data_IF_354981767710
#
_entry.id   IF_354981767710
#
_cell.length_a   1.000
_cell.length_b   1.000
_cell.length_c   1.000
_cell.angle_alpha   90.00
_cell.angle_beta   90.00
_cell.angle_gamma   90.00
#
_symmetry.space_group_name_H-M   'P 1'
#
loop_
_entity.id
_entity.type
_entity.pdbx_description
1 polymer ?
#
# COMPACT_ATOMS: atom_id res chain seq x y z
N UNK A 1 0.80 22.77 -15.54
CA UNK A 1 1.09 22.26 -13.76
C UNK A 1 2.50 22.75 -13.40
N UNK A 2 2.25 23.48 -12.41
CA UNK A 2 3.36 24.23 -11.69
C UNK A 2 4.54 23.56 -10.78
N UNK A 3 6.02 23.78 -11.08
CA UNK A 3 6.88 23.01 -10.40
C UNK A 3 6.50 22.55 -8.93
N UNK A 4 5.96 23.10 -8.26
CA UNK A 4 5.79 22.87 -7.02
C UNK A 4 5.09 21.71 -6.55
N UNK A 5 3.98 21.20 -7.54
CA UNK A 5 2.76 20.28 -7.60
C UNK A 5 4.06 19.29 -8.30
N UNK A 6 4.57 18.82 -9.11
CA UNK A 6 6.04 18.03 -9.05
C UNK A 6 6.60 17.64 -8.38
N UNK A 7 7.40 18.37 -7.40
CA UNK A 7 8.08 18.30 -5.92
C UNK A 7 7.48 17.67 -5.43
N UNK A 8 6.30 18.20 -4.52
CA UNK A 8 5.36 17.44 -3.73
C UNK A 8 5.37 16.13 -4.31
N UNK A 9 4.41 15.74 -5.75
CA UNK A 9 4.15 14.31 -5.88
C UNK A 9 5.73 13.23 -5.49
N UNK A 10 7.05 13.86 -6.21
CA UNK A 10 8.21 13.54 -5.76
C UNK A 10 8.43 12.97 -3.84
N UNK A 11 8.08 13.88 -3.71
CA UNK A 11 8.29 13.97 -2.18
C UNK A 11 7.30 12.98 -1.71
N UNK A 12 6.17 12.39 -1.95
CA UNK A 12 5.40 11.33 -2.23
C UNK A 12 5.55 10.14 -2.56
N UNK A 13 6.68 9.62 -2.96
CA UNK A 13 7.09 8.48 -2.95
C UNK A 13 8.36 8.26 -2.33
N UNK A 14 7.70 7.28 -1.27
CA UNK A 14 8.57 6.49 -0.55
C UNK A 14 9.20 5.14 -0.85
N UNK A 15 10.26 4.71 -0.65
CA UNK A 15 10.91 3.53 -0.99
C UNK A 15 10.16 2.41 0.16
N UNK A 16 9.40 1.32 -0.29
CA UNK A 16 9.17 0.25 0.37
C UNK A 16 10.30 -0.60 0.98
N UNK A 17 10.65 -0.82 1.95
CA UNK A 17 11.46 -1.99 2.27
C UNK A 17 10.97 -3.36 2.77
N UNK A 18 9.72 -3.62 3.04
CA UNK A 18 9.06 -4.72 2.86
C UNK A 18 7.45 -4.92 2.71
N UNK A 19 6.81 -5.91 2.36
CA UNK A 19 5.27 -5.75 1.97
C UNK A 19 4.84 -7.11 2.59
N UNK A 20 4.18 -7.07 3.80
CA UNK A 20 3.24 -8.08 4.42
C UNK A 20 1.82 -8.13 3.95
N UNK A 21 1.23 -9.10 3.42
CA UNK A 21 -0.20 -9.66 3.00
C UNK A 21 -0.45 -9.82 5.05
N UNK A 22 -1.54 -8.81 5.01
CA UNK A 22 -1.94 -9.30 6.51
C UNK A 22 -3.32 -10.09 6.34
N UNK A 23 -4.27 -9.37 5.63
CA UNK A 23 -5.56 -10.68 5.63
C UNK A 23 -6.03 -10.13 3.88
N UNK A 24 -6.76 -11.19 3.46
CA UNK A 24 -7.57 -10.92 2.50
C UNK A 24 -8.89 -10.96 2.95
N UNK A 25 -9.90 -9.75 2.21
CA UNK A 25 -10.69 -9.48 1.94
C UNK A 25 -11.92 -9.90 0.70
N UNK A 26 -12.48 -11.08 0.99
CA UNK A 26 -13.12 -11.69 -0.24
C UNK A 26 -11.97 -11.66 -0.85
N UNK A 27 -12.56 -11.89 -2.50
CA UNK A 27 -11.78 -12.18 -3.10
C UNK A 27 -10.71 -11.33 -4.45
N UNK A 28 -11.07 -10.07 -3.64
CA UNK A 28 -10.87 -9.00 -4.66
C UNK A 28 -9.74 -7.57 -3.90
N UNK A 29 -10.14 -7.60 -2.22
CA UNK A 29 -9.20 -6.93 -1.72
C UNK A 29 -8.60 -7.28 -0.13
N UNK A 30 -7.44 -6.42 -0.05
CA UNK A 30 -6.88 -7.05 1.11
C UNK A 30 -5.77 -6.22 1.70
N UNK A 31 -5.73 -6.35 2.87
CA UNK A 31 -5.03 -5.49 3.93
C UNK A 31 -3.61 -5.63 4.01
N UNK A 32 -2.82 -5.27 3.74
CA UNK A 32 -1.03 -4.85 3.58
C UNK A 32 -0.50 -3.78 4.55
N UNK A 33 0.72 -4.59 5.30
CA UNK A 33 0.84 -3.31 6.03
C UNK A 33 2.72 -3.41 5.21
N UNK A 34 2.91 -1.97 4.99
CA UNK A 34 4.45 -1.66 4.47
C UNK A 34 5.26 -1.57 5.02
N UNK A 35 6.67 -1.56 5.13
CA UNK A 35 7.78 -1.29 6.18
C UNK A 35 8.95 -0.05 5.17
N UNK A 36 8.84 1.05 5.66
CA UNK A 36 9.70 2.27 5.21
C UNK A 36 10.86 2.83 6.10
N UNK A 37 11.35 3.50 5.79
CA UNK A 37 12.12 4.42 6.76
C UNK A 37 11.92 5.06 7.63
N UNK A 38 10.75 5.06 7.77
CA UNK A 38 9.85 6.18 8.78
C UNK A 38 9.06 4.53 9.92
N UNK A 39 8.94 3.64 9.56
CA UNK A 39 7.98 2.59 10.53
C UNK A 39 7.40 1.89 9.34
N UNK A 40 5.71 1.17 10.03
CA UNK A 40 5.06 0.63 9.58
C UNK A 40 4.05 1.24 9.25
N UNK A 41 3.16 1.40 7.75
CA UNK A 41 2.09 2.08 7.19
C UNK A 41 1.04 1.00 6.58
N UNK A 42 -0.42 1.07 6.83
CA UNK A 42 -1.30 0.09 6.75
C UNK A 42 -2.12 0.91 5.18
N UNK A 43 -2.31 -0.09 4.69
CA UNK A 43 -3.31 0.14 3.06
C UNK A 43 -4.17 -0.97 3.02
N UNK A 44 -5.24 -0.58 2.64
CA UNK A 44 -5.97 -1.47 2.04
C UNK A 44 -6.43 -1.43 0.22
N UNK A 45 -6.08 -2.59 0.15
CA UNK A 45 -5.44 -2.83 -1.33
C UNK A 45 -6.94 -3.27 -1.97
N UNK A 46 -7.72 -2.83 -3.64
CA UNK A 46 -8.36 -3.25 -4.22
C UNK A 46 -7.63 -3.29 -5.44
N UNK A 47 -8.10 -4.74 -6.07
CA UNK A 47 -7.46 -5.67 -7.31
C UNK A 47 -8.60 -5.59 -7.91
N UNK A 48 -8.37 -5.73 -8.92
CA UNK A 48 -8.95 -5.62 -10.50
C UNK A 48 -9.07 -6.98 -11.04
N UNK A 49 -10.05 -8.05 -11.85
CA UNK A 49 -9.41 -8.89 -12.80
C UNK A 49 -9.19 -8.80 -14.57
N UNK A 50 -7.62 -8.75 -14.57
CA UNK A 50 -7.47 -8.38 -15.89
C UNK A 50 -7.49 -9.21 -16.24
N UNK A 51 -8.48 -9.05 -17.71
CA UNK A 51 -8.53 -10.20 -18.86
C UNK A 51 -7.53 -10.26 -19.74
N UNK A 52 -6.50 -9.04 -19.56
CA UNK A 52 -5.44 -8.78 -20.76
C UNK A 52 -4.12 -9.28 -20.36
N UNK A 53 -3.84 -9.53 -18.69
CA UNK A 53 -2.43 -9.79 -18.33
C UNK A 53 -2.09 -11.17 -18.27
N UNK A 54 -1.50 -12.02 -18.07
CA UNK A 54 -0.62 -13.36 -17.18
C UNK A 54 -0.53 -13.78 -16.01
N UNK A 55 -0.77 -12.35 -15.29
CA UNK A 55 -1.18 -12.56 -13.88
C UNK A 55 -2.40 -11.92 -13.65
N UNK A 56 -3.87 -12.60 -13.11
CA UNK A 56 -5.01 -12.49 -13.26
C UNK A 56 -5.40 -11.12 -12.25
N UNK A 57 -4.51 -10.65 -12.00
CA UNK A 57 -4.78 -9.10 -10.99
C UNK A 57 -3.52 -7.79 -10.89
N UNK A 58 -4.77 -7.01 -11.32
CA UNK A 58 -4.24 -5.68 -10.86
C UNK A 58 -4.62 -4.69 -9.97
N UNK A 59 -3.79 -4.08 -9.24
CA UNK A 59 -4.16 -2.85 -8.47
C UNK A 59 -5.00 -1.76 -9.15
N UNK A 60 -6.57 -2.01 -8.40
CA UNK A 60 -7.30 -0.99 -8.87
C UNK A 60 -7.11 0.37 -8.10
N UNK A 61 -6.65 0.21 -6.76
CA UNK A 61 -7.15 1.51 -6.08
C UNK A 61 -5.81 1.04 -4.58
N UNK A 62 -5.70 1.71 -3.93
CA UNK A 62 -4.83 1.63 -2.37
C UNK A 62 -5.02 2.60 -2.01
N UNK A 63 -5.53 2.37 -0.35
CA UNK A 63 -6.52 3.36 0.49
C UNK A 63 -5.43 3.07 1.68
N UNK A 64 -5.18 4.27 2.35
CA UNK A 64 -4.62 4.45 3.72
C UNK A 64 -5.36 4.28 4.94
N UNK A 65 -5.39 3.82 5.40
CA UNK A 65 -6.00 2.76 6.72
C UNK A 65 -5.02 2.72 8.46
N UNK A 66 -5.60 2.75 9.19
CA UNK A 66 -5.23 3.13 10.52
C UNK A 66 -4.40 1.67 11.04
N UNK A 67 -3.01 1.38 11.36
CA UNK A 67 -2.80 -0.15 11.36
C UNK A 67 -3.09 -0.31 12.64
N UNK A 68 -3.66 -1.72 12.13
CA UNK A 68 -3.82 -2.83 13.29
C UNK A 68 -3.04 -2.88 14.27
N UNK A 69 -3.58 -2.98 15.22
CA UNK A 69 -2.79 -2.73 16.67
C UNK A 69 -1.11 -4.10 16.86
N UNK A 70 -1.70 -5.02 16.00
CA UNK A 70 -0.47 -6.48 16.08
C UNK A 70 0.84 -5.80 15.48
N UNK A 71 0.71 -4.89 14.16
CA UNK A 71 2.11 -4.49 13.81
C UNK A 71 2.46 -3.03 14.28
N UNK A 72 1.90 -2.27 15.48
CA UNK A 72 1.68 -1.16 16.03
C UNK A 72 3.31 -1.42 17.20
N UNK A 73 4.03 -2.50 17.69
CA UNK A 73 4.60 -3.24 17.53
C UNK A 73 6.38 -2.00 17.60
N UNK A 74 6.14 -1.35 18.25
CA UNK A 74 6.89 -0.33 19.18
C UNK A 74 8.45 0.00 18.88
N UNK A 75 8.96 0.81 17.89
CA UNK A 75 9.80 1.22 18.03
C UNK A 75 10.37 1.98 19.52
N UNK A 76 10.85 0.82 20.27
CA UNK A 76 11.30 0.99 21.64
C UNK A 76 12.87 0.88 21.57
#
# INVERSE_FOLDING_TARGET
MSKEVMEAAKAMKFQIEDITLVKMIGALNCEVVVKDHKGHRGYHVSLERSSKFEYEYRIADVKGQKLISKYQWSDR
#
